data_IF_712377416227
#
_entry.id   IF_712377416227
#
_cell.length_a   1.000
_cell.length_b   1.000
_cell.length_c   1.000
_cell.angle_alpha   90.00
_cell.angle_beta   90.00
_cell.angle_gamma   90.00
#
_symmetry.space_group_name_H-M   'P 1'
#
loop_
_entity.id
_entity.type
_entity.pdbx_description
1 polymer ?
#
# COMPACT_ATOMS: atom_id res chain seq x y z
N UNK A 1 39.75 4.04 -3.92
CA UNK A 1 39.28 4.66 -4.95
C UNK A 1 37.66 5.20 -4.26
N UNK A 2 37.47 6.36 -3.97
CA UNK A 2 35.88 6.60 -3.37
C UNK A 2 34.96 6.36 -4.72
N UNK A 3 34.16 5.50 -4.33
CA UNK A 3 32.95 5.47 -5.49
C UNK A 3 32.08 6.23 -4.97
N UNK A 4 32.12 7.52 -5.61
CA UNK A 4 30.87 8.66 -6.03
C UNK A 4 29.52 7.76 -5.37
N UNK A 5 29.31 8.16 -4.46
CA UNK A 5 27.23 7.94 -4.58
C UNK A 5 26.88 9.17 -5.13
N UNK A 6 26.19 8.40 -6.47
CA UNK A 6 25.20 9.29 -7.16
C UNK A 6 23.89 9.68 -6.08
N UNK A 7 23.58 10.39 -6.05
CA UNK A 7 22.24 11.30 -5.49
C UNK A 7 21.17 10.33 -5.93
N UNK A 8 21.23 9.78 -6.88
CA UNK A 8 20.35 8.87 -7.61
C UNK A 8 19.67 7.45 -6.71
N UNK A 9 20.34 7.29 -6.18
CA UNK A 9 19.90 5.80 -5.60
C UNK A 9 19.34 5.40 -4.36
N UNK A 10 18.64 6.90 -4.16
CA UNK A 10 17.45 6.72 -2.89
C UNK A 10 16.11 6.38 -3.58
N UNK A 11 15.12 6.05 -2.41
CA UNK A 11 14.45 5.33 -2.49
C UNK A 11 12.92 6.69 -3.29
N UNK A 12 12.45 6.97 -4.51
CA UNK A 12 11.33 7.86 -4.87
C UNK A 12 10.03 6.76 -4.41
N UNK A 13 9.32 7.89 -3.92
CA UNK A 13 7.88 7.06 -3.88
C UNK A 13 7.13 7.41 -4.89
N UNK A 14 5.94 6.81 -6.06
CA UNK A 14 5.28 7.24 -6.75
C UNK A 14 3.39 7.05 -6.69
N UNK A 15 3.31 7.67 -6.45
CA UNK A 15 1.75 7.80 -6.52
C UNK A 15 0.64 7.74 -7.77
N UNK A 16 1.58 7.33 -9.08
CA UNK A 16 0.37 7.28 -10.28
C UNK A 16 -0.63 6.38 -10.24
N UNK A 17 -0.66 5.13 -9.23
CA UNK A 17 -2.11 4.52 -8.81
C UNK A 17 -3.05 5.20 -7.79
N UNK A 18 -2.98 6.51 -8.24
CA UNK A 18 -4.13 7.31 -7.32
C UNK A 18 -5.33 7.32 -8.22
N UNK A 19 -6.08 7.33 -7.93
CA UNK A 19 -7.26 7.24 -6.73
C UNK A 19 -7.51 5.57 -5.99
N UNK A 20 -6.30 4.78 -7.00
CA UNK A 20 -6.60 3.29 -6.96
C UNK A 20 -5.66 2.87 -5.35
N UNK A 21 -4.61 3.47 -5.28
CA UNK A 21 -3.92 3.39 -3.94
C UNK A 21 -4.57 3.74 -2.57
N UNK A 22 -5.52 4.49 -2.55
CA UNK A 22 -5.84 5.05 -1.51
C UNK A 22 -7.56 4.47 -1.31
N UNK A 23 -7.93 3.61 -2.30
CA UNK A 23 -9.52 3.23 -2.03
C UNK A 23 -9.53 2.25 -1.20
N UNK A 24 -10.70 2.86 -0.02
CA UNK A 24 -10.94 1.30 0.93
C UNK A 24 -11.77 0.19 0.44
N UNK A 25 -11.46 -1.03 0.71
CA UNK A 25 -11.88 -2.43 0.30
C UNK A 25 -11.94 -3.37 1.73
N UNK A 26 -13.03 -4.48 1.36
CA UNK A 26 -12.69 -5.11 2.40
C UNK A 26 -12.76 -7.01 1.81
N UNK A 27 -11.94 -7.83 1.78
CA UNK A 27 -11.76 -8.79 1.01
C UNK A 27 -10.92 -10.20 2.02
N UNK A 28 -12.21 -11.12 2.55
CA UNK A 28 -11.63 -12.28 3.48
C UNK A 28 -11.63 -11.20 4.72
N UNK A 29 -10.34 -11.54 5.74
CA UNK A 29 -9.68 -11.23 6.15
C UNK A 29 -8.59 -9.49 6.55
N UNK A 30 -9.01 -9.59 5.11
CA UNK A 30 -8.42 -7.92 4.80
C UNK A 30 -9.30 -7.20 5.15
N UNK A 31 -9.24 -5.63 5.42
CA UNK A 31 -9.50 -4.53 5.13
C UNK A 31 -8.20 -3.31 5.08
N UNK A 32 -8.72 -2.46 4.28
CA UNK A 32 -7.75 -0.90 4.26
C UNK A 32 -9.10 0.26 4.84
N UNK A 33 -10.44 -0.08 4.91
CA UNK A 33 -10.94 1.07 5.23
C UNK A 33 -10.87 1.44 6.66
N UNK A 34 -10.83 2.94 6.76
CA UNK A 34 -10.61 3.11 8.14
C UNK A 34 -11.81 4.09 8.98
N UNK A 35 -11.34 4.23 10.31
CA UNK A 35 -13.02 5.18 10.88
C UNK A 35 -14.10 5.66 10.86
N UNK A 36 -12.87 7.00 10.17
CA UNK A 36 -14.05 8.27 9.80
C UNK A 36 -12.34 8.79 9.44
N UNK A 37 -13.47 9.97 8.17
CA UNK A 37 -12.32 11.38 7.88
C UNK A 37 -11.07 11.75 9.04
N UNK A 38 -11.62 11.89 10.32
CA UNK A 38 -10.49 12.09 10.96
C UNK A 38 -9.58 11.26 11.01
N UNK A 39 -9.35 9.90 11.01
CA UNK A 39 -8.64 8.78 11.17
C UNK A 39 -7.76 8.99 10.26
N UNK A 40 -8.43 9.01 8.72
CA UNK A 40 -7.71 9.11 7.41
C UNK A 40 -6.81 10.35 7.46
N UNK A 41 -7.41 11.46 7.79
CA UNK A 41 -6.83 12.95 7.79
C UNK A 41 -5.58 12.74 8.50
N UNK A 42 -5.34 12.40 9.52
CA UNK A 42 -4.29 12.28 10.64
C UNK A 42 -3.12 11.01 10.04
N UNK A 43 -3.73 10.25 9.54
CA UNK A 43 -2.66 9.15 9.29
C UNK A 43 -2.08 9.19 7.55
N UNK A 44 -2.87 10.18 6.72
CA UNK A 44 -2.39 10.83 5.76
C UNK A 44 -1.45 11.66 6.40
N UNK A 45 -1.13 12.70 6.85
CA UNK A 45 -0.71 13.87 7.16
C UNK A 45 0.25 13.30 7.56
N UNK A 46 0.96 11.97 8.27
CA UNK A 46 1.55 11.40 9.17
C UNK A 46 2.53 10.77 7.77
N UNK A 47 1.64 10.11 6.82
CA UNK A 47 2.50 9.43 6.00
C UNK A 47 3.04 10.39 5.32
N UNK A 48 2.77 11.59 4.57
CA UNK A 48 3.08 12.46 4.02
C UNK A 48 4.01 13.23 4.35
N UNK A 49 4.28 14.08 5.87
CA UNK A 49 4.70 14.68 6.81
C UNK A 49 5.91 13.59 7.13
N UNK A 50 5.95 12.81 7.65
CA UNK A 50 6.95 11.84 8.40
C UNK A 50 7.33 11.17 7.68
N UNK A 51 6.81 9.75 7.20
CA UNK A 51 6.93 8.58 6.83
C UNK A 51 7.62 8.82 5.78
N UNK A 52 7.29 8.77 4.50
CA UNK A 52 7.49 9.14 3.59
C UNK A 52 8.77 9.86 3.06
N UNK A 53 9.10 11.05 3.81
CA UNK A 53 10.59 11.91 4.00
C UNK A 53 11.55 11.19 4.45
N UNK A 54 10.76 10.28 6.08
CA UNK A 54 11.91 9.34 6.69
C UNK A 54 12.10 8.27 5.55
N UNK A 55 11.58 7.72 4.85
CA UNK A 55 12.17 6.75 4.04
C UNK A 55 12.45 7.19 2.48
N UNK A 56 12.33 8.17 2.03
CA UNK A 56 12.97 8.74 0.84
C UNK A 56 14.60 8.94 1.29
N UNK A 57 15.41 9.01 2.41
CA UNK A 57 16.47 9.17 2.76
C UNK A 57 17.50 8.02 2.69
N UNK A 58 16.76 6.90 2.29
CA UNK A 58 17.35 5.50 2.02
C UNK A 58 17.23 4.96 0.32
N UNK A 59 18.23 4.01 0.34
CA UNK A 59 17.99 2.92 -0.94
C UNK A 59 17.28 1.89 -0.64
N UNK A 60 16.88 1.13 -1.88
CA UNK A 60 16.46 -0.20 -1.37
C UNK A 60 17.51 -0.99 -0.39
N UNK A 61 18.80 -0.89 -0.62
CA UNK A 61 19.33 -1.88 -0.19
C UNK A 61 19.73 -1.54 1.15
N UNK A 62 19.41 -0.65 1.81
CA UNK A 62 19.52 0.03 3.16
C UNK A 62 18.44 0.03 3.96
N UNK A 63 17.33 0.27 3.31
CA UNK A 63 15.89 0.15 3.99
C UNK A 63 15.47 -1.15 4.67
N UNK A 64 16.14 -2.20 3.99
CA UNK A 64 15.62 -3.41 4.94
C UNK A 64 16.70 -3.34 6.45
N UNK A 65 17.41 -3.03 6.49
CA UNK A 65 18.20 -2.93 7.99
C UNK A 65 17.84 -1.72 8.32
N UNK A 66 17.27 -0.51 8.14
CA UNK A 66 16.45 0.96 8.59
C UNK A 66 15.28 -0.01 9.09
N UNK A 67 14.55 -0.37 8.66
CA UNK A 67 12.74 -0.87 9.12
C UNK A 67 12.90 -1.95 9.50
N UNK A 68 14.20 -2.31 10.53
CA UNK A 68 14.21 -3.85 11.01
C UNK A 68 13.56 -4.94 10.10
N UNK A 69 13.77 -5.19 9.09
CA UNK A 69 13.42 -6.17 8.13
C UNK A 69 11.94 -6.05 7.30
N UNK A 70 11.02 -4.97 7.78
CA UNK A 70 10.02 -4.71 7.85
C UNK A 70 9.86 -4.30 6.13
N UNK A 71 10.65 -4.12 5.64
CA UNK A 71 10.63 -3.73 4.03
C UNK A 71 11.50 -4.44 3.41
N UNK A 72 10.98 -5.05 2.17
CA UNK A 72 11.23 -6.50 1.76
C UNK A 72 10.71 -6.57 0.69
N UNK A 73 11.19 -7.40 -0.45
CA UNK A 73 10.83 -7.45 -1.50
C UNK A 73 9.28 -9.32 -1.10
N UNK A 74 8.27 -9.36 -1.44
CA UNK A 74 7.24 -10.13 -1.12
C UNK A 74 7.64 -11.45 -2.32
N UNK A 75 7.19 -12.51 -1.80
CA UNK A 75 8.15 -14.06 -2.44
C UNK A 75 7.17 -14.10 -3.19
N UNK A 76 7.05 -14.47 -4.67
CA UNK A 76 6.00 -15.43 -5.60
C UNK A 76 5.97 -17.08 -4.96
N UNK A 77 4.38 -17.48 -5.24
CA UNK A 77 4.11 -18.66 -4.63
C UNK A 77 3.92 -18.90 -3.33
N UNK A 78 3.76 -17.50 -2.44
CA UNK A 78 3.34 -17.51 -0.73
C UNK A 78 1.80 -16.82 -0.93
N UNK A 79 1.54 -17.37 0.18
CA UNK A 79 0.05 -17.07 0.78
C UNK A 79 -0.67 -15.81 0.40
N UNK A 80 0.99 -15.26 1.17
CA UNK A 80 0.79 -13.40 1.27
C UNK A 80 1.02 -13.05 0.10
N UNK A 81 1.36 -13.42 -1.22
CA UNK A 81 1.50 -12.83 -2.45
C UNK A 81 0.19 -13.50 -3.22
N UNK A 82 -0.43 -14.10 -2.98
CA UNK A 82 -1.53 -14.98 -3.36
C UNK A 82 -3.07 -13.60 -2.65
N UNK A 83 -2.47 -13.54 -1.75
CA UNK A 83 -3.67 -12.40 -0.73
C UNK A 83 -3.72 -11.41 -1.55
N UNK A 84 -2.64 -10.78 -1.85
CA UNK A 84 -1.74 -9.22 -2.31
C UNK A 84 -2.36 -9.26 -3.70
N UNK A 85 -2.62 -10.26 -4.38
CA UNK A 85 -3.03 -10.26 -5.73
C UNK A 85 -4.40 -10.33 -5.66
N UNK A 86 -4.97 -10.94 -4.99
CA UNK A 86 -6.84 -10.28 -4.42
C UNK A 86 -6.87 -9.05 -4.22
N UNK A 87 -6.01 -9.11 -3.53
CA UNK A 87 -6.04 -7.52 -3.00
C UNK A 87 -6.24 -6.38 -3.86
N UNK A 88 -5.57 -6.61 -4.60
CA UNK A 88 -5.28 -5.48 -6.00
C UNK A 88 -6.76 -6.27 -6.92
N UNK A 89 -7.01 -6.91 -7.52
CA UNK A 89 -7.77 -7.55 -7.87
C UNK A 89 -8.89 -6.49 -7.24
N UNK A 90 -9.42 -6.58 -5.86
CA UNK A 90 -10.87 -6.27 -5.47
C UNK A 90 -11.10 -4.96 -5.81
N UNK A 91 -9.34 -4.05 -5.23
CA UNK A 91 -9.09 -2.61 -5.37
C UNK A 91 -9.78 -2.29 -7.11
N UNK A 92 -9.04 -2.74 -8.01
CA UNK A 92 -9.47 -2.39 -9.54
C UNK A 92 -10.59 -3.32 -9.74
N UNK A 93 -11.33 -3.87 -9.13
CA UNK A 93 -13.00 -4.13 -9.23
C UNK A 93 -13.90 -2.89 -8.31
N UNK A 94 -13.20 -2.33 -7.44
CA UNK A 94 -13.96 -1.15 -7.03
C UNK A 94 -13.85 -0.01 -7.76
N UNK A 95 -12.35 0.17 -8.38
CA UNK A 95 -12.29 1.41 -9.28
C UNK A 95 -12.93 1.61 -10.53
N UNK A 96 -12.90 0.26 -10.89
CA UNK A 96 -13.46 0.06 -12.41
C UNK A 96 -15.43 0.06 -11.99
N UNK A 97 -15.78 -0.14 -11.22
CA UNK A 97 -17.29 -0.54 -10.75
C UNK A 97 -17.65 -1.05 -12.04
N UNK A 98 -18.68 -0.69 -12.60
CA UNK A 98 -19.72 -1.53 -13.19
C UNK A 98 -18.65 -1.98 -14.95
N UNK A 99 -17.96 -1.29 -14.72
CA UNK A 99 -16.85 -1.39 -16.19
C UNK A 99 -15.85 -2.35 -15.68
N UNK A 100 -15.84 -2.86 -14.87
CA UNK A 100 -14.64 -4.30 -14.56
C UNK A 100 -14.98 -5.32 -15.44
N UNK A 101 -14.04 -5.97 -15.89
CA UNK A 101 -13.63 -6.85 -17.12
C UNK A 101 -12.52 -7.68 -15.98
N UNK A 102 -12.16 -9.43 -15.97
CA UNK A 102 -11.55 -9.79 -16.05
C UNK A 102 -10.03 -9.58 -17.19
N UNK A 103 -10.57 -9.14 -18.45
CA UNK A 103 -9.13 -9.07 -19.03
C UNK A 103 -8.64 -7.72 -18.82
N UNK A 104 -9.13 -6.91 -18.68
CA UNK A 104 -8.75 -5.46 -18.32
C UNK A 104 -7.76 -5.50 -17.19
N UNK A 105 -8.45 -6.72 -15.51
CA UNK A 105 -7.20 -6.96 -14.76
C UNK A 105 -6.28 -7.74 -15.05
N UNK A 106 -6.14 -8.70 -15.80
CA UNK A 106 -4.80 -9.26 -16.56
C UNK A 106 -4.16 -8.98 -17.48
N UNK A 107 -4.41 -8.06 -18.11
CA UNK A 107 -3.74 -6.65 -18.84
C UNK A 107 -2.44 -5.72 -17.82
N UNK A 108 -3.61 -5.43 -16.99
CA UNK A 108 -2.77 -4.54 -15.78
C UNK A 108 -1.66 -5.46 -15.25
N UNK A 109 -2.07 -6.91 -14.58
CA UNK A 109 -1.19 -7.62 -13.96
C UNK A 109 0.20 -7.50 -14.96
N UNK A 110 0.21 -8.13 -16.01
CA UNK A 110 1.06 -8.38 -16.94
C UNK A 110 1.90 -6.85 -17.36
N UNK A 111 1.32 -5.95 -17.60
CA UNK A 111 1.75 -4.26 -17.46
C UNK A 111 2.72 -3.72 -16.87
N UNK A 112 2.27 -4.50 -15.59
CA UNK A 112 2.38 -3.43 -13.89
C UNK A 112 3.48 -4.73 -13.42
N UNK A 113 3.18 -5.56 -13.25
CA UNK A 113 3.69 -6.87 -12.05
C UNK A 113 3.99 -8.14 -12.49
N UNK A 114 3.83 -8.70 -13.65
CA UNK A 114 4.90 -9.53 -13.95
C UNK A 114 6.33 -9.02 -14.06
N UNK A 115 6.68 -8.50 -14.58
CA UNK A 115 7.81 -8.14 -14.76
C UNK A 115 9.14 -7.31 -13.60
N UNK A 116 7.95 -6.95 -12.49
CA UNK A 116 8.41 -6.20 -11.26
C UNK A 116 8.35 -7.31 -10.13
N UNK A 117 9.06 -7.05 -9.02
CA UNK A 117 8.82 -7.31 -7.56
C UNK A 117 7.86 -6.26 -6.45
N UNK A 118 6.70 -7.23 -6.26
CA UNK A 118 6.22 -6.56 -4.96
C UNK A 118 6.85 -6.28 -4.10
N UNK A 119 6.99 -5.27 -3.09
CA UNK A 119 7.38 -4.99 -2.38
C UNK A 119 6.80 -4.12 -1.57
N UNK A 120 7.02 -4.85 0.20
CA UNK A 120 6.36 -3.82 1.19
C UNK A 120 7.66 -2.87 1.77
N UNK A 121 6.87 -1.91 1.57
CA UNK A 121 7.74 -0.72 2.86
C UNK A 121 7.20 -0.53 4.35
N UNK A 122 7.93 -1.05 5.00
CA UNK A 122 7.96 -0.29 6.73
C UNK A 122 7.55 1.04 6.67
N UNK A 123 6.40 0.86 7.22
CA UNK A 123 6.69 2.26 7.99
C UNK A 123 5.84 2.51 9.91
N UNK A 124 6.35 3.66 10.35
CA UNK A 124 6.37 3.84 11.45
C UNK A 124 4.50 2.80 11.89
N UNK A 125 4.55 2.71 12.94
CA UNK A 125 3.66 1.41 13.62
C UNK A 125 3.51 0.36 13.33
N UNK A 126 2.00 -0.06 12.29
CA UNK A 126 1.46 -1.42 11.58
C UNK A 126 1.44 -0.95 10.82
N UNK A 127 1.51 0.19 9.62
CA UNK A 127 1.42 0.84 8.51
C UNK A 127 2.32 0.11 7.56
N UNK A 128 1.70 -0.12 6.01
CA UNK A 128 2.54 -1.00 5.41
C UNK A 128 2.16 -0.13 4.16
N UNK A 129 3.23 0.27 3.41
CA UNK A 129 2.93 0.43 1.87
C UNK A 129 3.15 -1.07 0.75
N UNK A 130 2.27 -1.12 0.12
CA UNK A 130 2.87 -2.35 -1.07
C UNK A 130 2.45 -1.54 -2.21
N UNK A 131 3.78 -1.92 -2.93
CA UNK A 131 4.03 -1.21 -4.27
C UNK A 131 4.85 -2.22 -4.91
N UNK A 132 4.99 -1.56 -6.02
CA UNK A 132 6.14 -1.82 -7.60
C UNK A 132 7.17 -1.26 -7.15
N UNK A 133 8.47 -2.11 -7.23
CA UNK A 133 9.93 -1.63 -7.50
C UNK A 133 10.31 -1.51 -8.99
N UNK A 134 10.49 -0.34 -9.43
CA UNK A 134 11.51 -0.29 -10.47
C UNK A 134 12.64 0.74 -10.33
N UNK A 135 13.77 -0.48 -10.23
CA UNK A 135 15.12 0.85 -9.99
C UNK A 135 14.75 1.10 -8.48
N UNK A 136 14.82 2.63 -8.64
CA UNK A 136 15.00 3.19 -7.34
C UNK A 136 13.44 3.72 -7.05
N UNK A 137 12.14 3.37 -7.80
CA UNK A 137 11.42 3.70 -7.42
C UNK A 137 10.07 2.87 -6.91
N UNK A 138 9.49 3.05 -6.20
CA UNK A 138 8.61 2.45 -5.97
C UNK A 138 7.16 3.41 -5.69
N UNK A 139 6.31 2.52 -7.01
CA UNK A 139 4.81 2.98 -6.83
C UNK A 139 3.99 2.32 -6.21
N UNK A 140 3.11 2.59 -5.60
CA UNK A 140 2.08 2.33 -4.51
C UNK A 140 1.00 1.92 -5.24
N UNK A 141 0.89 0.50 -4.95
CA UNK A 141 -0.58 0.11 -5.02
C UNK A 141 -1.65 0.03 -4.27
N UNK A 142 -1.29 -0.32 -3.17
CA UNK A 142 -2.54 0.01 -1.81
C UNK A 142 -1.38 0.21 -0.78
N UNK A 143 -2.25 0.57 0.67
CA UNK A 143 -1.80 0.95 2.00
C UNK A 143 -2.47 0.08 2.97
N UNK A 144 -2.00 -1.02 3.49
CA UNK A 144 -1.89 -2.10 4.52
C UNK A 144 -1.99 -1.30 6.14
N UNK A 145 -3.41 -0.26 6.20
CA UNK A 145 -3.39 0.70 7.30
C UNK A 145 -3.29 -0.14 8.89
N UNK A 146 -3.82 -1.78 8.67
CA UNK A 146 -4.10 -2.00 9.99
C UNK A 146 -2.86 -3.19 9.70
N UNK A 147 -1.93 -3.78 9.19
CA UNK A 147 -1.09 -5.05 9.34
C UNK A 147 -1.56 -6.13 9.12
N UNK A 148 -2.50 -6.66 8.06
CA UNK A 148 -3.49 -7.67 7.58
C UNK A 148 -2.61 -8.64 6.86
N UNK A 149 -1.97 -8.13 5.74
CA UNK A 149 -1.31 -8.93 4.80
C UNK A 149 -0.33 -9.98 5.32
N UNK A 150 0.37 -9.10 6.57
CA UNK A 150 1.08 -10.12 7.90
C UNK A 150 0.73 -9.73 9.06
N UNK A 151 -0.54 -10.75 9.40
CA UNK A 151 -0.89 -10.21 10.95
C UNK A 151 0.31 -10.06 12.16
N UNK A 152 0.31 -9.66 12.77
CA UNK A 152 0.92 -9.80 14.19
C UNK A 152 -0.23 -9.22 15.37
N UNK A 153 -0.12 -10.28 16.46
CA UNK A 153 -1.31 -9.98 17.42
C UNK A 153 -0.77 -8.83 17.90
N UNK A 154 0.81 -7.73 17.83
CA UNK A 154 0.90 -7.24 18.82
C UNK A 154 0.39 -5.51 17.83
N UNK A 155 0.16 -5.36 16.66
CA UNK A 155 -0.74 -4.44 15.66
C UNK A 155 -2.11 -5.23 15.34
N UNK A 156 -2.64 -6.20 15.88
CA UNK A 156 -4.39 -6.28 14.88
C UNK A 156 -5.41 -6.10 16.57
N UNK A 157 -4.90 -5.15 17.46
CA UNK A 157 -5.82 -5.34 18.70
C UNK A 157 -7.23 -4.26 18.37
N UNK A 158 -6.83 -3.66 17.20
CA UNK A 158 -8.08 -2.69 17.10
C UNK A 158 -8.95 -3.29 16.14
N UNK A 159 -10.67 -2.60 16.66
CA UNK A 159 -11.90 -3.64 16.27
C UNK A 159 -11.56 -2.90 14.56
N UNK A 160 -10.90 -2.91 13.67
CA UNK A 160 -10.60 -2.62 12.04
C UNK A 160 -11.33 -3.08 11.33
N UNK A 161 -12.48 -4.05 11.95
CA UNK A 161 -13.66 -5.22 11.42
C UNK A 161 -14.98 -4.03 11.35
N UNK A 162 -15.15 -3.30 12.21
CA UNK A 162 -16.38 -1.92 12.31
C UNK A 162 -15.98 -0.89 11.08
N UNK A 163 -14.29 -0.64 10.69
CA UNK A 163 -14.37 0.21 10.03
C UNK A 163 -14.81 0.32 8.69
N UNK A 164 -15.90 1.36 8.26
CA UNK A 164 -16.33 1.58 6.78
C UNK A 164 -16.01 2.50 6.10
N UNK A 165 -15.22 3.53 6.47
CA UNK A 165 -14.72 4.83 5.39
C UNK A 165 -13.38 4.49 4.80
N UNK A 166 -13.92 5.24 3.56
CA UNK A 166 -13.81 4.98 2.60
C UNK A 166 -13.15 6.39 1.97
N UNK A 167 -11.90 7.00 2.00
CA UNK A 167 -11.67 8.73 1.41
C UNK A 167 -11.83 8.54 0.14
N UNK A 168 -11.93 7.42 -1.03
CA UNK A 168 -12.51 7.64 -2.33
C UNK A 168 -14.03 7.55 -3.07
N UNK A 169 -14.53 6.94 -2.03
CA UNK A 169 -16.16 6.56 -2.13
C UNK A 169 -17.21 7.46 -0.87
N UNK A 170 -16.83 8.18 -0.12
CA UNK A 170 -17.73 8.71 0.67
C UNK A 170 -17.82 9.96 -0.25
N UNK A 171 -19.50 10.12 -0.34
CA UNK A 171 -19.73 11.33 -0.77
C UNK A 171 -20.23 12.28 0.27
N UNK A 172 -19.49 13.17 0.29
CA UNK A 172 -19.97 14.06 1.36
C UNK A 172 -21.15 14.31 1.03
N UNK A 173 -22.37 14.14 2.07
CA UNK A 173 -23.55 14.61 2.08
C UNK A 173 -24.61 13.16 2.31
N UNK A 174 -24.84 13.20 3.54
CA UNK A 174 -25.88 12.77 4.34
C UNK A 174 -25.79 12.91 5.66
N UNK A 175 -25.52 14.06 6.22
CA UNK A 175 -25.26 14.07 7.99
C UNK A 175 -26.50 14.63 7.87
N UNK A 176 -27.85 13.58 7.53
CA UNK A 176 -29.30 14.25 7.92
C UNK A 176 -29.23 13.81 9.25
N UNK A 177 -29.50 14.60 10.26
CA UNK A 177 -30.13 14.42 11.74
C UNK A 177 -29.39 13.56 12.87
#
# INVERSE_FOLDING_TARGET
MNKYKTDNDNISIDFSFFPFCFRGIRTGNFTNKLKNTNHFLNLFKRLFEIDIPAITQYSFENITKATNKHSHSVLVDTKEYSLIINIIKELFKSYKGNNYNEKDFNLFLLNNINDYHIWQLGISGGIRLFGIRKLNVFSVLFIDYHHLVYPDKNYNQENYKLYNFCPMTNKEGNENE
#
